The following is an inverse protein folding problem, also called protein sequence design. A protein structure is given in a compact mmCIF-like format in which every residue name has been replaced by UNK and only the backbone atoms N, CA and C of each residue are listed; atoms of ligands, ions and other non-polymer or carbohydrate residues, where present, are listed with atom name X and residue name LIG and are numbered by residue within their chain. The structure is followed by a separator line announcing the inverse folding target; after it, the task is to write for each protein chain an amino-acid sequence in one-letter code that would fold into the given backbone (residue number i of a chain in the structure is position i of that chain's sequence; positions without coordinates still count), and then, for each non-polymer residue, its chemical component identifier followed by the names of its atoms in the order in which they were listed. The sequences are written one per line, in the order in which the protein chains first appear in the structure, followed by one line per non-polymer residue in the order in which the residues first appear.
data_IF_031617933161
#
_entry.id   IF_031617933161
#
_cell.length_a   1.000
_cell.length_b   1.000
_cell.length_c   1.000
_cell.angle_alpha   90.00
_cell.angle_beta   90.00
_cell.angle_gamma   90.00
#
_symmetry.space_group_name_H-M   'P 1'
#
loop_
_entity.id
_entity.type
_entity.pdbx_description
1 polymer ?
#
# COMPACT_ATOMS: atom_id res chain seq x y z
N UNK A 1 -8.46 11.86 11.44
CA UNK A 1 -7.25 12.03 10.90
C UNK A 1 -6.60 11.19 11.22
N UNK A 2 -6.44 9.38 10.21
CA UNK A 2 -5.49 8.63 10.48
C UNK A 2 -4.88 8.49 10.24
N UNK A 3 -3.46 8.21 11.46
CA UNK A 3 -1.90 8.00 10.52
C UNK A 3 -1.27 7.18 10.94
N UNK A 4 -2.18 6.44 11.39
CA UNK A 4 -1.22 4.60 11.98
C UNK A 4 -2.16 3.15 11.30
N UNK A 5 -1.55 2.27 11.24
CA UNK A 5 -2.27 1.06 10.66
C UNK A 5 -1.29 0.39 10.60
N UNK A 6 -2.07 -1.37 11.39
CA UNK A 6 -1.76 -2.56 11.89
C UNK A 6 -2.06 -3.22 10.73
N UNK A 7 -1.08 -3.94 9.82
CA UNK A 7 -1.29 -5.06 8.09
C UNK A 7 -1.79 -6.04 9.52
N UNK A 8 -2.68 -6.32 8.90
CA UNK A 8 -3.63 -8.20 8.65
C UNK A 8 -1.89 -9.15 8.46
N UNK A 9 -2.45 -10.08 8.76
CA UNK A 9 -1.38 -11.51 8.74
C UNK A 9 -1.70 -11.97 7.17
N UNK A 10 -0.52 -12.07 6.53
CA UNK A 10 -0.36 -12.34 5.41
C UNK A 10 -1.97 -13.27 4.99
N UNK A 11 -1.73 -14.56 5.17
CA UNK A 11 -3.30 -15.51 4.87
C UNK A 11 -4.39 -14.47 5.32
N UNK A 12 -4.36 -13.84 6.07
CA UNK A 12 -5.58 -12.77 5.60
C UNK A 12 -6.22 -12.30 4.83
N UNK A 13 -4.99 -11.64 4.24
CA UNK A 13 -4.92 -10.77 2.88
C UNK A 13 -5.39 -11.71 2.22
N UNK A 14 -4.74 -12.86 1.51
CA UNK A 14 -4.97 -14.21 0.90
C UNK A 14 -6.28 -14.39 0.34
N UNK A 15 -6.89 -15.13 1.40
CA UNK A 15 -8.01 -15.33 1.66
C UNK A 15 -8.96 -14.15 1.25
N UNK A 16 -9.32 -12.92 1.31
CA UNK A 16 -9.67 -11.42 1.40
C UNK A 16 -9.89 -11.26 -0.01
N UNK A 17 -8.61 -11.53 -0.56
CA UNK A 17 -8.21 -10.68 -2.14
C UNK A 17 -8.48 -12.06 -3.15
N UNK A 18 -8.45 -13.37 -2.41
CA UNK A 18 -8.25 -13.62 -3.67
C UNK A 18 -7.10 -14.47 -4.52
N UNK A 19 -5.80 -13.47 -3.76
CA UNK A 19 -4.85 -13.60 -4.74
C UNK A 19 -3.69 -14.21 -4.22
N UNK A 20 -3.14 -15.26 -4.88
CA UNK A 20 -1.82 -16.26 -4.80
C UNK A 20 -0.68 -15.24 -4.06
N UNK A 21 0.10 -15.67 -3.03
CA UNK A 21 1.13 -15.09 -2.33
C UNK A 21 2.14 -14.55 -3.25
N UNK A 22 2.87 -13.90 -3.11
CA UNK A 22 3.76 -13.42 -4.24
C UNK A 22 5.37 -13.92 -3.85
N UNK A 23 6.06 -14.30 -5.05
CA UNK A 23 7.21 -15.72 -4.55
C UNK A 23 8.27 -14.94 -3.60
N UNK A 24 8.41 -13.38 -3.64
CA UNK A 24 9.01 -12.61 -2.44
C UNK A 24 8.61 -12.10 -1.30
N UNK A 25 7.52 -12.96 -1.50
CA UNK A 25 6.87 -12.28 0.17
C UNK A 25 6.62 -10.74 0.56
N UNK A 26 5.94 -10.33 -0.63
CA UNK A 26 5.70 -9.09 -0.47
C UNK A 26 4.85 -8.29 1.43
N UNK A 27 4.12 -9.13 1.59
CA UNK A 27 3.12 -9.10 3.22
C UNK A 27 3.41 -8.76 3.98
N UNK A 28 4.99 -9.35 4.13
CA UNK A 28 5.80 -8.35 5.29
C UNK A 28 4.48 -7.62 6.61
N UNK A 29 4.65 -8.46 7.63
CA UNK A 29 3.56 -7.82 8.91
C UNK A 29 3.75 -6.57 9.29
N UNK A 30 3.31 -5.03 9.27
CA UNK A 30 3.57 -4.07 9.66
C UNK A 30 2.72 -3.94 11.19
N UNK A 31 3.56 -3.85 12.23
CA UNK A 31 2.75 -3.38 14.26
C UNK A 31 2.46 -2.03 13.61
N UNK A 32 3.30 -0.75 12.73
CA UNK A 32 3.48 0.12 13.08
C UNK A 32 3.66 1.36 11.96
N UNK A 33 2.76 0.70 10.84
CA UNK A 33 3.04 1.34 9.70
C UNK A 33 2.07 3.21 9.73
N UNK A 34 3.30 3.87 9.19
CA UNK A 34 3.40 5.12 9.37
C UNK A 34 2.82 6.02 7.87
N UNK A 35 2.72 7.27 7.78
CA UNK A 35 2.71 8.22 6.35
C UNK A 35 4.07 8.25 5.69
N UNK A 36 3.86 8.21 4.69
CA UNK A 36 5.05 8.07 3.80
C UNK A 36 5.99 7.10 3.70
N UNK A 37 5.43 5.59 4.02
CA UNK A 37 6.06 4.58 4.19
C UNK A 37 5.42 3.57 2.94
N UNK A 38 6.02 3.05 2.25
CA UNK A 38 5.45 1.88 1.22
C UNK A 38 4.41 0.87 2.23
N UNK A 39 3.35 0.70 1.80
CA UNK A 39 2.17 -0.14 1.74
C UNK A 39 2.02 -0.75 0.86
N UNK A 40 1.34 -2.17 1.63
CA UNK A 40 0.50 -2.92 -0.02
C UNK A 40 -0.88 -2.33 -0.36
N UNK A 41 -0.98 -2.12 -1.44
CA UNK A 41 -2.49 -1.87 -1.78
C UNK A 41 -2.75 -3.07 -3.02
N UNK A 42 -4.53 -2.85 -2.85
CA UNK A 42 -4.42 -3.80 -3.39
C UNK A 42 -5.46 -2.84 -4.73
N UNK A 43 -5.27 -3.14 -6.08
CA UNK A 43 -5.86 -1.75 -6.98
C UNK A 43 -6.30 -2.70 -8.35
N UNK A 44 -7.10 -2.25 -8.64
CA UNK A 44 -7.06 -2.40 -10.36
C UNK A 44 -6.28 -1.90 -11.47
N UNK A 45 -5.53 -2.56 -12.19
CA UNK A 45 -4.91 -2.01 -13.22
C UNK A 45 -5.28 -1.84 -14.68
N UNK A 46 -5.60 -0.87 -15.59
CA UNK A 46 -6.01 -0.89 -16.77
C UNK A 46 -5.63 -2.66 -17.75
N UNK A 47 -4.11 -2.73 -17.31
CA UNK A 47 -3.81 -3.90 -18.63
C UNK A 47 -3.39 -5.11 -17.97
N UNK A 48 -3.76 -4.82 -16.71
CA UNK A 48 -2.98 -6.58 -15.57
C UNK A 48 -4.27 -6.79 -14.77
N UNK A 49 -5.69 -6.17 -14.66
CA UNK A 49 -6.48 -6.62 -14.17
C UNK A 49 -6.23 -6.29 -12.61
N UNK A 50 -6.42 -7.30 -11.70
CA UNK A 50 -6.35 -6.65 -10.10
C UNK A 50 -5.52 -7.04 -9.52
N UNK A 51 -4.23 -6.31 -9.01
CA UNK A 51 -2.66 -6.47 -8.30
C UNK A 51 -2.68 -6.17 -7.04
N UNK A 52 -1.53 -6.41 -6.13
CA UNK A 52 -0.66 -6.30 -5.15
C UNK A 52 0.23 -5.49 -5.03
N UNK A 53 0.43 -4.37 -4.75
CA UNK A 53 1.49 -4.06 -5.31
C UNK A 53 1.86 -2.92 -4.03
N UNK A 54 3.55 -2.20 -3.55
CA UNK A 54 3.76 -1.31 -2.50
C UNK A 54 3.41 -0.30 -3.30
N UNK A 55 2.76 0.74 -2.56
CA UNK A 55 2.62 1.86 -2.27
C UNK A 55 2.76 2.99 -1.87
N UNK A 56 3.57 4.21 -2.25
CA UNK A 56 3.70 5.14 -1.12
C UNK A 56 2.21 5.49 -0.15
N UNK A 57 2.60 5.70 0.89
CA UNK A 57 1.10 6.28 1.89
C UNK A 57 1.10 7.80 1.92
N UNK A 58 0.72 8.54 0.65
CA UNK A 58 0.92 10.06 0.82
C UNK A 58 0.80 10.68 -0.59
N UNK A 59 -0.11 10.69 -1.01
CA UNK A 59 -0.54 10.75 -2.60
C UNK A 59 0.74 11.90 -2.69
N UNK A 60 0.92 11.96 -4.07
CA UNK A 60 2.17 12.41 -4.61
C UNK A 60 1.81 13.08 -5.74
N UNK A 61 0.84 14.27 -6.27
CA UNK A 61 0.45 14.59 -7.37
C UNK A 61 1.31 14.51 -8.23
N UNK A 62 0.81 13.78 -9.88
CA UNK A 62 1.52 14.10 -11.04
C UNK A 62 2.65 15.49 -11.14
N UNK A 63 1.99 16.40 -10.70
CA UNK A 63 2.46 17.90 -11.46
C UNK A 63 3.14 18.39 -9.94
N UNK A 64 3.11 17.58 -8.97
CA UNK A 64 4.48 18.02 -7.68
C UNK A 64 5.63 18.12 -8.35
N UNK A 65 5.93 19.26 -8.18
CA UNK A 65 7.49 19.96 -8.07
C UNK A 65 8.71 19.13 -7.16
N UNK A 66 7.85 18.48 -6.37
CA UNK A 66 8.56 17.75 -4.63
C UNK A 66 7.58 16.70 -4.20
N UNK A 67 8.38 14.95 -4.29
CA UNK A 67 8.09 14.67 -3.29
C UNK A 67 7.06 14.71 -1.88
N UNK A 68 8.18 15.83 -1.77
CA UNK A 68 7.76 15.39 0.39
C UNK A 68 6.28 15.94 0.35
N UNK A 69 5.47 16.95 -0.64
CA UNK A 69 4.29 17.30 -0.70
C UNK A 69 3.20 16.16 0.04
N UNK A 70 3.92 14.70 -0.28
CA UNK A 70 3.19 13.42 0.18
C UNK A 70 2.75 12.97 1.59
N UNK A 71 3.49 13.98 2.44
CA UNK A 71 3.75 13.91 4.24
C UNK A 71 2.58 14.84 4.42
N UNK A 72 1.88 15.73 3.58
CA UNK A 72 0.40 16.72 3.74
C UNK A 72 -1.00 16.34 2.77
N UNK A 73 -0.57 14.96 2.21
CA UNK A 73 -1.16 14.25 1.51
C UNK A 73 -1.86 13.02 1.92
N UNK A 74 -1.84 12.67 3.18
CA UNK A 74 -2.04 11.10 4.03
C UNK A 74 -3.82 10.82 4.09
N UNK A 75 -4.33 11.58 4.25
CA UNK A 75 -5.74 11.32 4.03
C UNK A 75 -6.86 12.07 3.24
#
# INVERSE_FOLDING_TARGET
MCGRYVSPDEAAIERFFHVGGPKDNPFRRLFNAAPTMRLLVYRGHPEHGREVVPLHWGLIPSRAKDSSIGSRMIN
#
